data_IF_656550040426
#
_entry.id   IF_656550040426
#
_cell.length_a   1.000
_cell.length_b   1.000
_cell.length_c   1.000
_cell.angle_alpha   90.00
_cell.angle_beta   90.00
_cell.angle_gamma   90.00
#
_symmetry.space_group_name_H-M   'P 1'
#
loop_
_entity.id
_entity.type
_entity.pdbx_description
1 polymer ?
#
# COMPACT_ATOMS: atom_id res chain seq x y z
N UNK A 1 -9.31 -10.83 24.88
CA UNK A 1 -9.23 -11.16 23.25
C UNK A 1 -7.72 -11.10 23.40
N UNK A 2 -7.15 -12.27 22.23
CA UNK A 2 -5.71 -12.14 22.28
C UNK A 2 -5.09 -11.69 21.25
N UNK A 3 -4.79 -10.46 21.80
CA UNK A 3 -4.29 -9.94 20.29
C UNK A 3 -2.88 -9.63 19.75
N UNK A 4 -2.70 -9.74 18.72
CA UNK A 4 -1.41 -9.35 17.83
C UNK A 4 -0.83 -7.82 17.28
N UNK A 5 0.60 -7.49 16.89
CA UNK A 5 0.66 -6.38 16.60
C UNK A 5 1.59 -6.82 15.40
N UNK A 6 1.64 -5.90 14.33
CA UNK A 6 2.67 -6.14 12.95
C UNK A 6 2.47 -4.91 12.43
N UNK A 7 4.21 -4.98 12.17
CA UNK A 7 4.37 -3.77 11.81
C UNK A 7 6.07 -3.60 11.97
N UNK A 8 6.75 -3.36 10.46
CA UNK A 8 8.57 -2.79 10.34
C UNK A 8 8.77 -2.02 11.31
N UNK A 9 7.97 -0.74 11.83
CA UNK A 9 8.76 -0.21 12.85
C UNK A 9 8.14 -0.01 13.96
N UNK A 10 9.35 -0.77 14.73
CA UNK A 10 9.16 -0.62 16.20
C UNK A 10 9.05 0.02 17.04
N UNK A 11 8.87 1.59 16.87
CA UNK A 11 8.18 2.82 17.18
C UNK A 11 6.98 2.63 17.46
N UNK A 12 6.40 2.20 16.37
CA UNK A 12 4.92 2.44 15.96
C UNK A 12 4.03 0.84 16.95
N UNK A 13 5.09 -0.55 16.90
CA UNK A 13 4.33 -1.60 17.61
C UNK A 13 4.10 -0.87 19.35
N UNK A 14 5.35 0.04 19.76
CA UNK A 14 5.89 -0.02 21.04
C UNK A 14 4.57 1.08 21.34
N UNK A 15 4.02 2.54 20.43
CA UNK A 15 2.79 3.26 20.86
C UNK A 15 1.63 2.05 20.90
N UNK A 16 1.26 1.37 19.96
CA UNK A 16 0.28 1.12 20.06
C UNK A 16 0.21 -0.17 20.88
N UNK A 17 0.93 -1.27 21.56
CA UNK A 17 1.24 -1.75 22.72
C UNK A 17 0.34 -1.15 23.86
N UNK A 18 1.52 0.29 24.31
CA UNK A 18 0.69 1.38 25.21
C UNK A 18 -0.50 1.83 24.83
N UNK A 19 -1.35 1.80 24.17
CA UNK A 19 -2.54 2.23 24.24
C UNK A 19 -3.07 1.19 24.17
N UNK A 20 -2.92 -0.22 23.73
CA UNK A 20 -3.41 -1.32 24.04
C UNK A 20 -4.10 -1.26 25.50
N UNK A 21 -2.72 -1.05 26.16
CA UNK A 21 -2.13 -1.38 27.72
C UNK A 21 -3.74 -0.71 28.52
N UNK A 22 -4.41 0.24 27.93
CA UNK A 22 -5.71 0.75 28.61
C UNK A 22 -6.57 0.03 28.22
N UNK A 23 -6.77 -1.11 27.59
CA UNK A 23 -7.89 -1.86 27.08
C UNK A 23 -7.69 -3.41 28.00
N UNK A 24 -8.09 -3.33 29.32
CA UNK A 24 -7.43 -4.49 30.31
C UNK A 24 -8.06 -5.98 29.75
N UNK A 25 -9.26 -6.31 28.86
CA UNK A 25 -9.40 -7.31 27.85
C UNK A 25 -9.09 -7.50 26.78
N UNK A 26 -8.08 -6.82 26.25
CA UNK A 26 -7.05 -6.62 25.37
C UNK A 26 -5.51 -7.53 25.94
N UNK A 27 -4.87 -8.32 25.41
CA UNK A 27 -3.65 -8.95 25.97
C UNK A 27 -3.24 -9.12 24.75
N UNK A 28 -2.06 -8.06 24.10
CA UNK A 28 -1.06 -8.81 23.31
C UNK A 28 -0.26 -9.60 23.31
N UNK A 29 -0.44 -11.04 22.75
CA UNK A 29 0.22 -12.43 23.34
C UNK A 29 1.41 -12.16 21.71
N UNK A 30 1.68 -11.57 21.02
CA UNK A 30 2.90 -11.80 20.17
C UNK A 30 2.74 -9.70 19.74
N UNK A 31 4.38 -9.89 18.74
CA UNK A 31 4.74 -8.71 17.97
C UNK A 31 5.26 -9.51 16.47
N UNK A 32 5.14 -9.12 15.54
CA UNK A 32 6.07 -9.41 14.33
C UNK A 32 6.49 -8.14 13.64
N UNK A 33 7.58 -8.00 13.25
CA UNK A 33 8.52 -6.87 12.38
C UNK A 33 8.35 -7.31 11.08
N UNK A 34 8.15 -7.69 10.19
CA UNK A 34 7.72 -8.45 9.01
C UNK A 34 6.58 -9.07 8.84
N UNK A 35 6.12 -9.40 7.17
CA UNK A 35 4.87 -10.26 6.68
C UNK A 35 5.02 -11.63 6.93
N UNK A 36 6.46 -12.32 7.09
CA UNK A 36 6.70 -13.71 7.18
C UNK A 36 6.48 -13.97 8.30
N UNK A 37 7.43 -13.72 9.15
CA UNK A 37 7.20 -13.24 10.78
C UNK A 37 5.63 -13.11 11.15
N UNK A 38 4.72 -12.53 10.83
CA UNK A 38 3.40 -12.04 10.92
C UNK A 38 2.88 -13.62 11.06
N UNK A 39 3.04 -14.45 9.64
CA UNK A 39 2.50 -15.89 9.17
C UNK A 39 2.85 -17.20 10.01
N UNK A 40 3.70 -16.80 10.80
CA UNK A 40 3.88 -17.78 11.26
C UNK A 40 3.66 -17.77 12.70
N UNK A 41 3.90 -16.32 13.42
CA UNK A 41 3.23 -15.86 14.68
C UNK A 41 1.62 -16.35 14.41
N UNK A 42 0.98 -16.11 13.57
CA UNK A 42 -0.44 -16.59 13.58
C UNK A 42 -0.98 -17.53 13.63
N UNK A 43 -0.10 -18.82 12.77
CA UNK A 43 -0.03 -19.96 12.71
C UNK A 43 0.51 -20.35 14.56
N UNK A 44 1.30 -20.05 15.13
CA UNK A 44 1.22 -20.92 16.30
C UNK A 44 0.67 -20.03 17.55
N UNK A 45 0.30 -18.51 17.62
CA UNK A 45 -0.72 -18.52 19.03
C UNK A 45 -1.52 -18.24 18.57
N UNK A 46 -2.03 -18.26 17.16
CA UNK A 46 -3.66 -18.25 17.26
C UNK A 46 -4.25 -17.07 17.63
N UNK A 47 -4.26 -15.53 17.40
CA UNK A 47 -4.83 -14.04 18.02
C UNK A 47 -6.48 -14.31 17.44
N UNK A 48 -6.70 -13.78 18.08
CA UNK A 48 -8.56 -13.64 18.19
C UNK A 48 -8.36 -12.16 17.05
N UNK A 49 -7.74 -11.40 17.67
CA UNK A 49 -7.45 -9.74 16.75
C UNK A 49 -5.90 -9.83 16.12
N UNK A 50 -5.81 -9.19 15.16
CA UNK A 50 -4.67 -8.77 14.48
C UNK A 50 -4.52 -7.39 14.24
N UNK A 51 -3.64 -6.64 14.85
CA UNK A 51 -3.45 -5.17 14.11
C UNK A 51 -2.48 -5.52 13.12
N UNK A 52 -2.84 -4.88 11.71
CA UNK A 52 -1.99 -5.48 10.62
C UNK A 52 -1.54 -4.20 9.96
N UNK A 53 -0.19 -3.71 10.22
CA UNK A 53 0.08 -2.66 8.72
C UNK A 53 0.18 -3.37 7.33
N UNK A 54 -0.24 -2.53 6.17
CA UNK A 54 -0.66 -2.72 4.90
C UNK A 54 0.82 -2.91 4.58
N UNK A 55 1.91 -1.88 4.70
CA UNK A 55 3.08 -1.34 4.16
C UNK A 55 4.45 -2.08 4.61
N UNK A 56 4.63 -2.86 4.86
CA UNK A 56 5.81 -4.08 4.78
C UNK A 56 6.72 -4.66 4.17
N UNK A 57 8.05 -4.63 4.91
CA UNK A 57 8.85 -5.89 3.42
C UNK A 57 8.52 -6.80 3.92
N UNK A 58 8.88 -7.29 2.61
CA UNK A 58 8.14 -8.99 1.96
C UNK A 58 7.16 -9.05 1.97
N UNK A 59 6.21 -9.56 2.69
CA UNK A 59 4.69 -8.88 2.22
C UNK A 59 3.86 -8.02 2.64
N UNK A 60 3.06 -7.50 2.04
CA UNK A 60 2.18 -6.66 2.84
C UNK A 60 1.31 -7.37 3.48
N UNK A 61 0.10 -6.33 4.66
CA UNK A 61 -0.26 -7.09 5.37
C UNK A 61 -1.87 -7.57 4.60
N UNK A 62 -2.19 -7.38 3.01
CA UNK A 62 -2.89 -8.28 2.34
C UNK A 62 -1.92 -9.57 1.91
N UNK A 63 -1.37 -9.63 1.86
CA UNK A 63 -0.39 -10.61 1.33
C UNK A 63 -0.11 -12.10 2.61
N UNK A 64 -0.08 -11.14 3.90
CA UNK A 64 0.18 -11.92 5.16
C UNK A 64 -1.16 -12.73 5.08
N UNK A 65 -2.91 -11.60 4.54
CA UNK A 65 -4.02 -12.47 5.00
C UNK A 65 -3.85 -13.59 4.27
N UNK A 66 -3.56 -13.43 2.74
CA UNK A 66 -3.73 -14.64 1.92
C UNK A 66 -2.95 -15.94 2.03
N UNK A 67 -1.82 -15.42 2.71
CA UNK A 67 -0.55 -16.95 3.38
C UNK A 67 -0.88 -17.44 4.43
N UNK A 68 -1.76 -16.59 5.37
CA UNK A 68 -2.59 -18.19 6.21
C UNK A 68 -3.12 -19.36 5.65
N UNK A 69 -2.25 -20.14 6.20
CA UNK A 69 -3.28 -21.00 5.84
C UNK A 69 -4.67 -21.89 6.37
N UNK A 70 -5.48 -22.36 6.09
CA UNK A 70 -6.49 -22.39 5.28
C UNK A 70 -7.41 -23.28 6.89
N UNK A 71 -6.12 -24.24 7.48
CA UNK A 71 -6.72 -24.85 8.52
C UNK A 71 -6.66 -23.74 9.93
N UNK A 72 -6.01 -22.43 9.61
CA UNK A 72 -5.74 -21.90 11.19
C UNK A 72 -6.65 -20.33 10.92
N UNK A 73 -7.73 -20.81 12.05
CA UNK A 73 -8.48 -19.36 12.35
C UNK A 73 -8.11 -18.36 11.91
N UNK A 74 -9.01 -17.78 10.42
CA UNK A 74 -8.61 -16.35 10.10
C UNK A 74 -8.83 -15.50 11.59
N UNK A 75 -8.04 -14.57 12.46
CA UNK A 75 -8.05 -13.10 13.02
C UNK A 75 -9.19 -12.11 12.78
N UNK A 76 -10.00 -11.58 13.20
CA UNK A 76 -10.60 -10.34 12.92
C UNK A 76 -9.06 -9.43 12.76
N UNK A 77 -9.20 -8.35 11.80
CA UNK A 77 -8.35 -7.47 11.76
C UNK A 77 -8.73 -6.17 11.68
N UNK A 78 -7.47 -5.36 12.16
CA UNK A 78 -7.87 -4.01 11.98
C UNK A 78 -6.63 -3.63 11.83
N UNK A 79 -6.40 -2.84 10.64
CA UNK A 79 -5.21 -2.39 9.81
C UNK A 79 -5.29 -1.11 10.27
N UNK A 80 -3.78 -1.01 10.78
CA UNK A 80 -3.19 0.18 11.42
C UNK A 80 -1.95 0.48 10.23
N UNK A 81 -2.13 1.47 9.45
CA UNK A 81 -1.27 2.46 8.02
C UNK A 81 -0.96 3.77 8.27
N UNK A 82 0.07 4.17 8.00
CA UNK A 82 0.07 5.69 7.07
C UNK A 82 -0.43 5.64 5.69
N UNK A 83 -0.93 4.90 5.22
CA UNK A 83 -1.80 5.29 3.97
C UNK A 83 -2.80 6.21 4.19
N UNK A 84 -2.63 7.02 3.31
CA UNK A 84 -4.13 7.61 3.10
C UNK A 84 -5.35 7.28 2.73
N UNK A 85 -6.46 7.48 3.43
CA UNK A 85 -7.77 7.04 3.15
C UNK A 85 -8.45 6.85 1.73
N UNK A 86 -7.88 8.04 0.90
CA UNK A 86 -7.95 7.92 -0.57
C UNK A 86 -7.76 7.29 -1.91
N UNK A 87 -6.69 6.16 -1.00
CA UNK A 87 -6.21 4.93 -1.57
C UNK A 87 -7.04 3.99 -1.22
N UNK A 88 -8.01 3.95 -0.23
CA UNK A 88 -8.60 3.12 0.22
C UNK A 88 -10.17 3.36 -0.20
N UNK A 89 -10.62 4.47 -0.50
CA UNK A 89 -11.82 4.44 -1.06
C UNK A 89 -11.89 3.80 -2.26
N UNK A 90 -11.27 2.89 -2.74
CA UNK A 90 -11.88 1.91 -3.67
C UNK A 90 -12.12 0.62 -2.87
N UNK A 91 -11.61 0.29 -1.91
CA UNK A 91 -12.27 -0.19 -0.92
C UNK A 91 -13.11 -0.38 0.35
N UNK A 92 -14.24 -0.85 -0.04
CA UNK A 92 -15.96 -0.72 0.46
C UNK A 92 -15.85 -0.11 1.86
N UNK A 93 -16.58 0.40 2.38
CA UNK A 93 -16.42 1.26 3.83
C UNK A 93 -16.72 0.10 4.77
N UNK A 94 -16.49 -1.03 4.49
CA UNK A 94 -16.93 -2.08 5.11
C UNK A 94 -16.10 -2.69 6.29
N UNK A 95 -14.63 -2.53 5.98
CA UNK A 95 -13.53 -3.05 6.71
C UNK A 95 -13.73 -2.57 8.39
N UNK A 96 -13.45 -3.49 9.12
CA UNK A 96 -13.76 -3.78 10.67
C UNK A 96 -13.72 -2.73 10.90
N UNK A 97 -12.22 -1.91 10.73
CA UNK A 97 -11.38 -0.85 10.92
C UNK A 97 -10.12 -0.59 10.19
N UNK A 98 -10.37 0.79 9.72
CA UNK A 98 -9.06 1.28 9.44
C UNK A 98 -8.20 2.49 10.82
N UNK A 99 -7.08 2.26 11.06
CA UNK A 99 -6.59 3.12 11.81
C UNK A 99 -5.24 4.01 11.21
N UNK A 100 -5.24 5.19 10.99
CA UNK A 100 -4.34 5.82 9.99
C UNK A 100 -2.87 5.94 11.55
N UNK A 101 -1.58 6.49 11.30
CA UNK A 101 -1.23 6.41 11.89
C UNK A 101 -0.58 8.01 11.82
N UNK A 102 -0.21 8.64 13.00
CA UNK A 102 -0.52 7.96 14.02
C UNK A 102 -1.53 7.60 14.92
N UNK A 103 -1.58 6.66 15.44
CA UNK A 103 -2.70 5.98 16.03
C UNK A 103 -3.41 6.98 17.36
N UNK A 104 -4.63 7.73 16.83
CA UNK A 104 -5.42 8.40 17.74
C UNK A 104 -6.04 7.48 18.71
N UNK A 105 -6.25 7.69 20.44
CA UNK A 105 -6.77 6.78 21.49
C UNK A 105 -8.29 6.43 20.95
N UNK A 106 -8.92 7.75 20.46
CA UNK A 106 -9.76 7.34 20.26
C UNK A 106 -10.63 6.75 19.45
N UNK A 107 -9.77 6.85 18.34
CA UNK A 107 -10.05 5.62 17.55
C UNK A 107 -9.49 4.28 17.36
N UNK A 108 -8.55 3.96 18.88
CA UNK A 108 -8.21 2.44 18.64
C UNK A 108 -9.39 2.08 19.50
N UNK A 109 -10.18 2.67 20.49
CA UNK A 109 -10.89 2.66 21.30
C UNK A 109 -12.03 2.00 20.30
N UNK A 110 -12.78 2.65 19.38
CA UNK A 110 -13.74 2.55 18.44
C UNK A 110 -13.67 1.08 17.75
N UNK A 111 -12.72 1.08 17.25
CA UNK A 111 -11.84 -0.03 16.42
C UNK A 111 -12.06 -1.58 17.74
N UNK A 112 -11.66 -1.17 18.67
CA UNK A 112 -11.68 -2.42 20.10
C UNK A 112 -13.15 -2.82 19.66
N UNK A 113 -14.14 -1.66 20.41
CA UNK A 113 -15.42 -1.87 20.45
C UNK A 113 -16.09 -2.82 19.30
N UNK A 114 -15.82 -2.54 18.68
CA UNK A 114 -16.31 -3.18 17.33
C UNK A 114 -15.65 -4.38 17.24
N UNK A 115 -14.08 -4.65 17.39
CA UNK A 115 -14.10 -6.62 17.32
C UNK A 115 -14.73 -7.03 18.85
N UNK A 116 -14.82 -6.13 19.70
CA UNK A 116 -15.80 -7.03 21.06
C UNK A 116 -17.09 -7.60 20.25
N UNK A 117 -17.45 -6.46 19.81
CA UNK A 117 -19.64 -6.72 19.04
C UNK A 117 -18.95 -7.84 17.93
N UNK A 118 -18.76 -8.04 17.48
CA UNK A 118 -18.15 -9.29 16.67
C UNK A 118 -17.94 -10.42 16.56
N UNK A 119 -16.57 -10.45 18.04
CA UNK A 119 -16.20 -11.70 18.67
C UNK A 119 -17.32 -12.40 19.30
N UNK A 120 -18.60 -11.57 19.84
CA UNK A 120 -19.81 -12.26 20.68
C UNK A 120 -20.73 -12.86 19.48
N UNK A 121 -20.66 -12.63 18.21
CA UNK A 121 -21.52 -12.80 17.14
C UNK A 121 -20.77 -14.06 15.79
N UNK A 122 -21.02 -15.00 16.21
CA UNK A 122 -20.18 -16.00 15.21
C UNK A 122 -20.53 -15.87 13.59
N UNK A 123 -21.69 -15.61 13.28
CA UNK A 123 -22.33 -15.13 11.84
C UNK A 123 -21.17 -13.89 11.30
N UNK A 124 -21.57 -12.89 12.15
CA UNK A 124 -21.25 -11.54 11.68
C UNK A 124 -19.24 -11.53 11.51
N UNK A 125 -18.91 -12.54 12.48
CA UNK A 125 -17.46 -12.68 12.39
C UNK A 125 -16.81 -13.31 11.40
N UNK A 126 -17.89 -14.31 10.91
CA UNK A 126 -17.34 -15.15 9.90
C UNK A 126 -17.52 -14.27 8.40
N UNK A 127 -18.59 -13.46 8.24
CA UNK A 127 -18.88 -12.74 7.12
C UNK A 127 -17.32 -11.78 6.85
N UNK A 128 -17.46 -11.13 8.18
CA UNK A 128 -16.31 -9.80 8.05
C UNK A 128 -14.82 -11.01 7.81
N UNK A 129 -14.44 -11.85 8.01
CA UNK A 129 -13.07 -12.53 7.79
C UNK A 129 -13.24 -13.01 6.18
N UNK A 130 -14.76 -13.44 5.65
CA UNK A 130 -14.82 -13.71 4.58
C UNK A 130 -14.61 -12.35 3.67
N UNK A 131 -15.08 -11.04 4.28
CA UNK A 131 -15.13 -10.03 3.67
C UNK A 131 -13.45 -9.12 3.72
N UNK A 132 -13.12 -9.31 4.74
CA UNK A 132 -11.37 -9.05 4.39
C UNK A 132 -10.53 -10.09 3.57
N UNK A 133 -10.62 -11.22 3.77
CA UNK A 133 -10.26 -12.21 2.41
C UNK A 133 -10.26 -11.76 1.02
N UNK A 134 -11.59 -11.37 0.72
CA UNK A 134 -11.96 -10.82 -0.46
C UNK A 134 -11.42 -9.47 -0.97
N UNK A 135 -11.34 -8.57 0.14
CA UNK A 135 -10.04 -7.03 -0.28
C UNK A 135 -8.90 -7.79 -0.38
N UNK A 136 -8.50 -8.64 0.84
CA UNK A 136 -7.04 -9.03 0.53
C UNK A 136 -6.94 -9.74 -0.87
N UNK A 137 -7.75 -10.50 -1.31
CA UNK A 137 -7.69 -10.84 -3.12
C UNK A 137 -7.61 -10.22 -3.90
N UNK A 138 -8.47 -9.33 -3.86
CA UNK A 138 -8.93 -7.80 -4.87
C UNK A 138 -8.11 -7.21 -4.67
N UNK A 139 -6.88 -7.04 -3.59
CA UNK A 139 -5.94 -5.92 -3.53
C UNK A 139 -5.15 -5.90 -4.27
N UNK A 140 -4.37 -4.82 -5.07
CA UNK A 140 -2.90 -5.34 -5.83
C UNK A 140 -2.18 -5.49 -5.67
N UNK A 141 -1.00 -6.05 -6.11
CA UNK A 141 0.32 -6.51 -5.60
C UNK A 141 1.11 -5.82 -5.37
N UNK A 142 1.39 -5.27 -3.92
CA UNK A 142 2.70 -4.01 -4.23
C UNK A 142 3.91 -4.35 -4.77
N UNK A 143 4.18 -3.69 -5.73
CA UNK A 143 5.46 -4.07 -6.67
C UNK A 143 6.53 -3.32 -5.78
N UNK A 144 6.95 -4.26 -5.51
CA UNK A 144 8.87 -4.15 -5.00
C UNK A 144 9.74 -4.03 -5.56
N UNK A 145 9.27 -4.84 -6.81
CA UNK A 145 10.57 -5.03 -7.44
C UNK A 145 9.78 -4.99 -9.12
N UNK A 146 10.48 -4.28 -9.96
CA UNK A 146 10.07 -4.47 -11.34
C UNK A 146 10.89 -5.61 -12.20
N UNK A 147 10.22 -6.35 -12.57
CA UNK A 147 11.12 -6.98 -13.90
C UNK A 147 11.28 -6.61 -15.13
N UNK A 148 11.99 -6.38 -15.28
CA UNK A 148 13.02 -5.11 -16.48
C UNK A 148 13.94 -5.72 -17.25
N UNK A 149 13.17 -6.22 -18.92
CA UNK A 149 13.71 -6.32 -19.61
C UNK A 149 14.95 -5.52 -21.01
N UNK A 150 15.51 -6.06 -21.28
CA UNK A 150 16.34 -5.71 -22.39
C UNK A 150 17.37 -6.70 -23.01
N UNK A 151 17.18 -7.42 -23.66
CA UNK A 151 17.59 -7.83 -24.69
C UNK A 151 17.59 -8.83 -24.18
N UNK A 152 18.95 -9.47 -23.86
CA UNK A 152 18.81 -11.09 -23.27
C UNK A 152 19.43 -10.89 -21.78
N UNK A 153 18.90 -9.98 -21.15
CA UNK A 153 18.67 -9.71 -19.33
C UNK A 153 17.80 -9.48 -18.88
N UNK A 154 17.40 -9.81 -17.93
CA UNK A 154 16.57 -9.44 -16.81
C UNK A 154 16.80 -8.77 -15.38
N UNK A 155 16.46 -7.64 -15.33
CA UNK A 155 16.90 -6.70 -14.04
C UNK A 155 15.74 -6.57 -13.00
N UNK A 156 15.88 -6.74 -12.12
CA UNK A 156 15.09 -6.57 -11.00
C UNK A 156 15.09 -5.15 -10.55
N UNK A 157 14.14 -4.19 -11.20
CA UNK A 157 14.50 -2.89 -10.40
C UNK A 157 13.66 -2.11 -9.40
N UNK A 158 13.80 -1.83 -8.46
CA UNK A 158 13.06 -0.94 -7.26
C UNK A 158 12.50 0.08 -8.17
N UNK A 159 11.01 0.14 -7.38
CA UNK A 159 10.50 1.69 -7.77
C UNK A 159 10.87 2.77 -7.91
N UNK A 160 11.76 2.80 -6.93
CA UNK A 160 12.61 4.32 -6.68
C UNK A 160 13.53 4.93 -7.80
N UNK A 161 14.01 3.94 -8.56
CA UNK A 161 14.78 4.17 -9.06
C UNK A 161 14.31 4.32 -10.51
N UNK A 162 12.68 4.16 -11.00
CA UNK A 162 12.31 4.47 -12.13
C UNK A 162 11.77 5.62 -12.28
N UNK A 163 11.82 6.65 -13.45
CA UNK A 163 11.37 7.79 -13.17
C UNK A 163 10.25 7.82 -13.99
N UNK A 164 9.76 6.65 -15.07
CA UNK A 164 8.56 7.16 -15.23
C UNK A 164 8.19 5.68 -16.22
N UNK A 165 7.20 5.59 -16.41
CA UNK A 165 6.84 4.21 -17.53
C UNK A 165 6.20 5.11 -18.54
N UNK A 166 5.86 4.53 -19.85
CA UNK A 166 5.59 5.46 -20.67
C UNK A 166 4.86 4.03 -21.84
N UNK A 167 3.65 3.73 -22.19
CA UNK A 167 3.23 2.98 -23.41
C UNK A 167 4.04 3.45 -24.69
N UNK A 168 4.97 2.93 -25.55
CA UNK A 168 4.97 2.58 -27.04
C UNK A 168 4.80 1.59 -27.45
N UNK A 169 4.63 2.16 -28.55
CA UNK A 169 4.23 0.73 -29.54
C UNK A 169 3.39 -0.48 -29.04
N UNK A 170 2.56 -0.38 -28.12
CA UNK A 170 1.37 -1.37 -27.20
C UNK A 170 2.40 -2.04 -26.34
N UNK A 171 3.52 -1.49 -25.97
CA UNK A 171 4.77 -2.31 -25.24
C UNK A 171 5.03 -1.27 -23.67
N UNK A 172 4.56 -1.41 -22.83
CA UNK A 172 5.34 -0.52 -21.45
C UNK A 172 6.76 -0.27 -21.31
N UNK A 173 7.20 0.80 -21.29
CA UNK A 173 8.65 0.93 -21.05
C UNK A 173 8.83 1.71 -19.73
N UNK A 174 9.46 0.91 -19.12
CA UNK A 174 10.28 0.99 -17.95
C UNK A 174 11.78 2.35 -18.21
N UNK A 175 11.54 3.69 -17.67
CA UNK A 175 12.77 4.51 -17.84
C UNK A 175 13.03 4.91 -16.47
N UNK A 176 14.68 4.76 -16.58
CA UNK A 176 15.61 4.77 -15.37
C UNK A 176 16.35 6.36 -16.23
N UNK A 177 16.96 6.95 -15.05
CA UNK A 177 17.52 8.18 -15.56
C UNK A 177 19.19 7.57 -16.73
N UNK A 178 19.37 6.54 -16.73
CA UNK A 178 20.59 6.03 -17.66
C UNK A 178 20.27 5.45 -18.70
N UNK A 179 18.85 4.46 -18.77
CA UNK A 179 18.60 2.95 -18.73
C UNK A 179 16.85 3.19 -19.70
N UNK A 180 16.38 2.44 -20.79
CA UNK A 180 15.33 2.41 -20.89
C UNK A 180 15.23 0.54 -20.97
N UNK A 181 14.03 0.11 -20.13
CA UNK A 181 13.65 -1.37 -20.63
C UNK A 181 12.21 -1.64 -20.85
N UNK A 182 12.09 -2.86 -21.22
CA UNK A 182 10.59 -3.70 -21.91
C UNK A 182 10.04 -4.29 -20.53
N UNK A 183 8.67 -3.51 -19.86
CA UNK A 183 8.22 -4.32 -19.03
C UNK A 183 6.68 -5.06 -19.36
N UNK A 184 6.92 -6.20 -18.81
CA UNK A 184 5.14 -7.10 -19.10
C UNK A 184 4.48 -6.70 -18.29
N UNK A 185 4.10 -5.49 -17.83
CA UNK A 185 2.97 -5.16 -17.14
C UNK A 185 2.03 -4.34 -17.88
N UNK A 186 1.02 -4.04 -17.58
CA UNK A 186 0.04 -2.74 -18.42
C UNK A 186 -0.25 -1.74 -17.53
N UNK A 187 -0.30 -0.39 -18.19
CA UNK A 187 0.52 0.79 -16.92
C UNK A 187 -0.55 0.81 -15.96
N UNK A 188 -2.12 0.67 -16.02
CA UNK A 188 -3.04 0.51 -15.07
C UNK A 188 -2.67 -0.80 -13.80
N UNK A 189 -2.10 -2.05 -13.88
CA UNK A 189 -1.23 -2.61 -13.09
C UNK A 189 0.15 -2.24 -12.09
N UNK A 190 0.83 -1.20 -13.18
CA UNK A 190 1.88 -0.96 -12.15
C UNK A 190 1.42 0.32 -11.22
N UNK A 191 0.31 1.39 -11.77
CA UNK A 191 -0.57 2.24 -11.06
C UNK A 191 -1.09 1.64 -10.15
N UNK A 192 -2.07 0.89 -9.88
CA UNK A 192 -2.32 0.03 -9.08
C UNK A 192 -1.23 -0.57 -7.71
N UNK A 193 -0.05 -1.32 -8.51
CA UNK A 193 0.72 -1.89 -7.74
C UNK A 193 2.19 -1.25 -7.05
N UNK A 194 2.02 0.19 -7.39
CA UNK A 194 3.03 1.25 -7.18
C UNK A 194 2.15 2.28 -5.78
N UNK A 195 3.43 2.69 -5.20
CA UNK A 195 2.98 3.85 -4.08
C UNK A 195 2.12 4.61 -5.01
N UNK A 196 1.30 4.94 -4.38
CA UNK A 196 -0.05 6.48 -5.14
C UNK A 196 0.64 7.71 -4.97
N UNK A 197 1.36 7.69 -3.51
CA UNK A 197 1.91 9.13 -3.31
C UNK A 197 2.98 9.19 -4.32
N UNK A 198 3.87 8.23 -4.29
CA UNK A 198 5.24 8.37 -5.37
C UNK A 198 4.78 8.60 -7.17
N UNK A 199 3.74 7.56 -7.54
CA UNK A 199 3.69 7.30 -8.95
C UNK A 199 1.93 8.28 -9.29
N UNK A 200 2.37 9.08 -10.14
CA UNK A 200 1.18 9.83 -10.96
C UNK A 200 1.06 9.81 -12.28
N UNK A 201 0.04 9.23 -12.61
CA UNK A 201 -0.26 9.31 -13.64
C UNK A 201 -0.48 10.11 -14.76
N UNK A 202 0.53 11.06 -15.14
CA UNK A 202 0.69 12.33 -16.12
C UNK A 202 -0.62 12.71 -17.02
N UNK A 203 -0.60 11.61 -17.74
CA UNK A 203 -1.43 11.26 -19.03
C UNK A 203 -1.97 9.50 -19.25
N UNK A 204 -3.10 9.39 -20.32
CA UNK A 204 -3.27 8.24 -20.50
C UNK A 204 -2.42 7.25 -20.69
N UNK A 205 -0.94 7.53 -21.28
CA UNK A 205 -0.32 6.75 -21.92
C UNK A 205 1.07 6.56 -20.82
N UNK A 206 1.18 7.41 -19.50
CA UNK A 206 2.70 7.76 -19.11
C UNK A 206 2.32 8.13 -17.41
N UNK A 207 3.20 7.11 -16.50
CA UNK A 207 3.21 7.21 -15.44
C UNK A 207 3.92 7.50 -14.26
N UNK A 208 4.29 8.67 -13.89
CA UNK A 208 5.86 9.31 -13.85
C UNK A 208 6.04 9.23 -12.06
N UNK A 209 7.12 9.13 -11.72
CA UNK A 209 7.67 9.05 -10.70
C UNK A 209 8.01 10.55 -9.93
N UNK A 210 6.91 10.99 -9.38
CA UNK A 210 6.95 12.11 -8.90
C UNK A 210 8.47 12.67 -7.92
N UNK A 211 9.10 11.80 -7.34
CA UNK A 211 10.32 12.07 -6.24
C UNK A 211 11.66 12.15 -7.41
N UNK A 212 11.21 11.95 -8.80
CA UNK A 212 12.26 12.03 -9.88
C UNK A 212 12.21 13.05 -10.93
N UNK A 213 11.41 13.77 -10.88
CA UNK A 213 11.29 14.67 -11.64
C UNK A 213 11.90 16.07 -11.11
N UNK A 214 12.87 16.33 -12.30
CA UNK A 214 13.88 17.53 -12.33
C UNK A 214 13.53 18.54 -11.84
N UNK A 215 12.02 19.18 -13.46
CA UNK A 215 12.20 20.55 -13.06
C UNK A 215 10.62 20.42 -13.28
N UNK A 216 9.53 21.25 -12.81
CA UNK A 216 7.95 21.36 -13.00
C UNK A 216 7.95 22.80 -13.85
N UNK A 217 7.85 23.04 -15.54
CA UNK A 217 7.51 23.88 -15.76
C UNK A 217 6.20 24.60 -15.92
N UNK A 218 5.58 26.02 -16.04
CA UNK A 218 4.12 26.04 -16.51
C UNK A 218 3.89 25.55 -18.44
N UNK A 219 2.95 24.77 -18.33
CA UNK A 219 2.34 24.45 -19.60
C UNK A 219 0.82 25.03 -20.47
N UNK A 220 0.78 25.31 -21.66
CA UNK A 220 -0.24 25.66 -21.85
C UNK A 220 -1.55 25.71 -21.20
N UNK A 221 -2.55 26.84 -21.19
CA UNK A 221 -3.45 26.64 -20.39
C UNK A 221 -3.92 25.93 -19.09
N UNK A 222 -3.05 26.54 -18.03
CA UNK A 222 -2.52 26.33 -16.22
C UNK A 222 -2.21 24.81 -16.68
N UNK A 223 -1.85 23.75 -17.43
CA UNK A 223 -1.09 22.87 -17.42
C UNK A 223 0.46 22.95 -17.29
N UNK A 224 0.99 21.98 -17.19
CA UNK A 224 2.24 21.43 -16.84
C UNK A 224 2.94 20.65 -17.54
N UNK A 225 4.45 21.07 -17.51
CA UNK A 225 5.12 20.42 -18.44
C UNK A 225 6.26 19.21 -17.22
N UNK A 226 6.92 18.17 -17.74
CA UNK A 226 7.47 17.75 -16.57
C UNK A 226 8.99 17.33 -17.23
N UNK A 227 9.67 17.80 -16.18
CA UNK A 227 11.36 17.88 -17.26
C UNK A 227 11.98 16.33 -16.21
N UNK A 228 12.22 15.37 -16.78
CA UNK A 228 12.88 14.33 -16.61
C UNK A 228 14.32 14.14 -16.20
N UNK A 229 14.78 13.51 -15.20
CA UNK A 229 16.42 13.34 -14.96
C UNK A 229 17.21 12.56 -16.02
N UNK A 230 16.55 12.45 -16.75
CA UNK A 230 17.64 11.35 -18.14
C UNK A 230 18.73 12.21 -19.25
N UNK A 231 19.13 11.91 -19.42
CA UNK A 231 20.11 12.84 -20.55
C UNK A 231 19.72 13.72 -21.40
N UNK A 232 18.10 12.55 -21.86
CA UNK A 232 17.79 13.80 -23.12
C UNK A 232 17.11 14.83 -22.27
N UNK A 233 16.88 15.08 -21.07
CA UNK A 233 15.77 15.95 -20.36
C UNK A 233 14.57 15.89 -21.34
N UNK A 234 13.67 14.16 -21.12
CA UNK A 234 12.71 14.30 -21.99
C UNK A 234 11.42 14.96 -20.68
N UNK A 235 10.32 15.85 -21.84
CA UNK A 235 9.88 16.43 -21.16
C UNK A 235 8.70 15.40 -21.64
N UNK A 236 7.73 15.50 -20.57
CA UNK A 236 5.91 14.95 -20.15
C UNK A 236 5.36 15.62 -19.93
N UNK A 237 4.56 16.29 -21.10
CA UNK A 237 3.13 17.17 -20.68
C UNK A 237 2.01 15.99 -19.73
N UNK A 238 1.56 16.87 -18.83
CA UNK A 238 0.16 16.48 -18.16
C UNK A 238 -1.24 17.19 -18.54
N UNK A 239 -1.94 15.94 -18.89
CA UNK A 239 -2.97 16.61 -19.60
C UNK A 239 -3.56 17.69 -18.64
N UNK A 240 -4.55 18.36 -19.10
CA UNK A 240 -5.88 19.47 -18.40
C UNK A 240 -6.21 18.53 -17.13
N UNK A 241 -6.96 17.79 -17.23
CA UNK A 241 -7.69 16.84 -16.51
C UNK A 241 -6.63 16.49 -15.03
N UNK A 242 -5.30 16.11 -14.97
CA UNK A 242 -4.58 15.49 -14.39
C UNK A 242 -4.02 16.88 -13.71
N UNK A 243 -3.80 18.07 -14.36
CA UNK A 243 -3.17 19.41 -13.84
C UNK A 243 -3.78 19.65 -12.46
N UNK A 244 -5.14 19.52 -12.12
CA UNK A 244 -5.27 20.02 -10.77
C UNK A 244 -5.02 18.50 -9.86
N UNK A 245 -5.39 17.60 -10.60
CA UNK A 245 -4.52 16.74 -8.90
C UNK A 245 -3.18 16.97 -8.35
N UNK A 246 -2.33 17.31 -9.76
CA UNK A 246 -0.67 17.53 -9.47
C UNK A 246 -0.37 18.48 -8.70
N UNK A 247 -1.50 19.49 -8.35
CA UNK A 247 -1.19 20.69 -7.50
C UNK A 247 -1.33 20.39 -6.32
N UNK A 248 -2.21 19.21 -6.09
CA UNK A 248 -2.90 18.46 -4.90
C UNK A 248 -2.12 17.83 -4.13
N UNK A 249 -1.04 17.12 -5.05
CA UNK A 249 -0.10 16.46 -4.45
C UNK A 249 1.36 16.55 -4.57
N UNK A 250 1.49 18.52 -5.10
CA UNK A 250 2.53 19.28 -4.70
C UNK A 250 2.66 20.55 -4.63
N UNK A 251 2.36 20.75 -2.98
CA UNK A 251 1.78 21.65 -2.23
C UNK A 251 3.02 23.01 -2.91
N UNK A 252 2.46 24.06 -2.96
CA UNK A 252 3.41 25.40 -3.64
C UNK A 252 3.50 25.32 -5.56
N UNK A 253 2.51 24.67 -6.12
CA UNK A 253 2.58 24.39 -7.55
C UNK A 253 1.63 25.03 -8.39
#
# INVERSE_FOLDING_TARGET
MRSMIVDDEEPARARLGRLLAAHADIVVVGEARDGLEAVEKVEELQPDLLFLDIQMPGLTGFEVLQSIPPAVPLPLVIFVTGYDRHALAAFDANALAYLLKPVEPERLAQAVERARKLSGATSDADRERAHILRIARESPKVLQQIVCRKRDRVVLTPPDQICWFQVQDGVVKAHTANETFTVNYQLGELEAGLPADVFFRARREVLVNLTRIREIRPYFKSGFLLVMPDAAATEIVVSERQARSLRQRIPGL
#
